data_IF_619430455174
#
_entry.id   IF_619430455174
#
_cell.length_a   1.000
_cell.length_b   1.000
_cell.length_c   1.000
_cell.angle_alpha   90.00
_cell.angle_beta   90.00
_cell.angle_gamma   90.00
#
_symmetry.space_group_name_H-M   'P 1'
#
loop_
_entity.id
_entity.type
_entity.pdbx_description
1 polymer ?
#
# COMPACT_ATOMS: atom_id res chain seq x y z
N UNK A 1 -3.74 10.29 6.70
CA UNK A 1 -5.17 9.58 6.00
C UNK A 1 -4.93 8.20 6.19
N UNK A 2 -3.82 7.52 5.40
CA UNK A 2 -3.86 6.18 5.45
C UNK A 2 -4.01 5.68 6.60
N UNK A 3 -3.41 6.37 7.65
CA UNK A 3 -3.53 5.45 8.89
C UNK A 3 -5.04 5.20 9.48
N UNK A 4 -5.68 6.27 8.92
CA UNK A 4 -7.16 6.32 9.77
C UNK A 4 -7.98 5.10 9.08
N UNK A 5 -7.84 4.63 7.56
CA UNK A 5 -8.24 3.33 6.65
C UNK A 5 -8.01 2.36 7.58
N UNK A 6 -6.42 2.32 8.46
CA UNK A 6 -5.89 1.18 8.56
C UNK A 6 -6.73 1.09 10.19
N UNK A 7 -6.72 2.14 10.49
CA UNK A 7 -7.52 1.85 12.12
C UNK A 7 -8.90 2.11 11.96
N UNK A 8 -9.92 2.26 11.17
CA UNK A 8 -11.17 2.01 10.33
C UNK A 8 -11.34 0.17 10.31
N UNK A 9 -10.26 -0.12 9.47
CA UNK A 9 -10.07 -1.47 9.17
C UNK A 9 -10.32 -2.40 10.29
N UNK A 10 -9.26 -2.02 10.93
CA UNK A 10 -8.86 -2.83 12.38
C UNK A 10 -10.11 -2.69 13.34
N UNK A 11 -10.37 -1.54 13.59
CA UNK A 11 -11.87 -1.42 14.23
C UNK A 11 -13.30 -2.38 13.74
N UNK A 12 -13.66 -2.35 12.72
CA UNK A 12 -14.32 -3.16 11.91
C UNK A 12 -14.55 -4.29 12.16
N UNK A 13 -12.98 -4.81 12.13
CA UNK A 13 -12.33 -6.14 12.47
C UNK A 13 -12.75 -6.71 13.70
N UNK A 14 -12.78 -6.10 14.70
CA UNK A 14 -12.70 -6.12 16.40
C UNK A 14 -14.81 -6.54 16.29
N UNK A 15 -15.23 -5.83 15.39
CA UNK A 15 -16.79 -5.81 15.71
C UNK A 15 -17.32 -7.16 15.10
N UNK A 16 -16.15 -8.18 14.23
CA UNK A 16 -16.55 -8.91 13.43
C UNK A 16 -16.90 -9.14 12.60
N UNK A 17 -16.68 -7.97 11.79
CA UNK A 17 -16.84 -7.67 10.06
C UNK A 17 -15.53 -7.52 9.59
N UNK A 18 -15.82 -7.01 8.43
CA UNK A 18 -14.54 -6.59 7.57
C UNK A 18 -14.86 -5.42 6.73
N UNK A 19 -13.85 -4.90 6.20
CA UNK A 19 -13.81 -3.45 5.73
C UNK A 19 -14.54 -3.84 4.23
N UNK A 20 -13.74 -5.11 3.21
CA UNK A 20 -13.85 -5.34 2.58
C UNK A 20 -13.65 -4.08 1.26
N UNK A 21 -12.37 -3.40 1.12
CA UNK A 21 -12.25 -2.78 0.18
C UNK A 21 -10.98 -2.47 0.11
N UNK A 22 -10.44 -1.60 -1.06
CA UNK A 22 -9.46 -1.63 -1.66
C UNK A 22 -8.94 -0.38 -1.94
N UNK A 23 -7.87 -0.04 -1.61
CA UNK A 23 -7.53 1.14 -1.63
C UNK A 23 -5.86 1.57 -2.80
N UNK A 24 -6.21 2.55 -3.77
CA UNK A 24 -5.59 2.33 -4.89
C UNK A 24 -4.74 3.84 -5.17
N UNK A 25 -3.16 3.57 -5.46
CA UNK A 25 -2.91 4.48 -5.19
C UNK A 25 -2.30 4.75 -6.46
N UNK A 26 -2.22 5.73 -7.57
CA UNK A 26 -1.43 6.47 -8.72
C UNK A 26 -0.37 6.97 -8.29
N UNK A 27 0.42 6.58 -9.45
CA UNK A 27 1.58 7.06 -9.85
C UNK A 27 2.77 6.85 -8.12
N UNK A 28 2.55 5.47 -7.75
CA UNK A 28 2.94 4.72 -6.61
C UNK A 28 4.61 5.04 -6.29
N UNK A 29 5.52 5.28 -7.35
CA UNK A 29 6.63 5.37 -6.98
C UNK A 29 6.66 6.74 -6.52
N UNK A 30 6.11 8.00 -6.49
CA UNK A 30 6.12 8.84 -5.67
C UNK A 30 5.89 8.89 -4.51
N UNK A 31 5.34 7.94 -4.31
CA UNK A 31 5.15 7.93 -2.50
C UNK A 31 5.96 7.12 -1.91
N UNK A 32 5.80 5.95 -2.43
CA UNK A 32 7.15 4.59 -2.04
C UNK A 32 7.70 4.77 -3.28
N UNK A 33 9.19 5.08 -3.37
CA UNK A 33 9.87 5.03 -4.44
C UNK A 33 10.63 3.64 -4.17
N UNK A 34 11.55 3.10 -4.72
CA UNK A 34 12.62 2.41 -4.82
C UNK A 34 13.93 2.78 -3.40
N UNK A 35 14.11 3.63 -4.33
CA UNK A 35 15.41 4.42 -3.68
C UNK A 35 15.02 5.40 -2.21
N UNK A 36 16.02 5.73 -1.46
CA UNK A 36 16.00 6.04 -0.13
C UNK A 36 15.50 7.59 -0.77
N UNK A 37 14.65 8.20 -0.21
CA UNK A 37 14.31 10.08 -0.68
C UNK A 37 15.25 10.75 0.72
N UNK A 38 15.27 11.77 0.09
CA UNK A 38 15.95 12.81 1.37
C UNK A 38 14.62 13.43 2.10
N UNK A 39 13.31 13.35 1.95
CA UNK A 39 11.95 13.74 2.24
C UNK A 39 11.47 12.68 3.04
N UNK A 40 11.69 13.19 4.29
CA UNK A 40 11.41 12.30 5.60
C UNK A 40 10.08 12.11 5.62
N UNK A 41 9.02 13.13 4.43
CA UNK A 41 7.47 12.39 4.92
C UNK A 41 7.30 11.78 4.08
N UNK A 42 8.30 11.65 2.80
CA UNK A 42 8.28 10.11 2.25
C UNK A 42 8.72 8.95 1.97
N UNK A 43 9.27 9.06 2.78
CA UNK A 43 10.09 8.06 3.82
C UNK A 43 9.32 7.22 5.19
N UNK A 44 8.49 8.26 5.72
CA UNK A 44 7.62 7.97 6.73
C UNK A 44 6.20 7.06 6.07
N UNK A 45 5.79 7.78 4.75
CA UNK A 45 4.71 7.05 4.17
C UNK A 45 4.96 6.03 3.50
N UNK A 46 6.17 5.44 2.69
CA UNK A 46 6.68 4.40 2.09
C UNK A 46 6.79 3.43 3.37
N UNK A 47 7.06 3.53 4.65
CA UNK A 47 7.30 2.77 6.09
C UNK A 47 5.49 2.63 5.97
N UNK A 48 4.54 3.20 6.09
CA UNK A 48 2.75 3.10 6.30
C UNK A 48 2.64 2.12 5.50
N UNK A 49 2.85 2.17 3.80
CA UNK A 49 3.01 1.61 3.16
C UNK A 49 3.23 0.24 3.43
N UNK A 50 4.17 -0.03 3.40
CA UNK A 50 5.03 -1.43 3.76
C UNK A 50 4.28 -2.48 5.04
N UNK A 51 4.16 -1.76 6.10
CA UNK A 51 3.29 -2.06 7.22
C UNK A 51 1.57 -2.48 6.72
N UNK A 52 1.40 -1.98 6.19
CA UNK A 52 -0.21 -1.98 5.32
C UNK A 52 -0.25 -2.92 4.66
N UNK A 53 0.67 -2.98 3.67
CA UNK A 53 0.45 -4.53 3.00
C UNK A 53 0.34 -5.71 3.59
N UNK A 54 1.65 -4.94 4.66
CA UNK A 54 1.58 -6.82 5.33
C UNK A 54 0.72 -7.04 6.45
N UNK A 55 -0.05 -5.72 7.02
CA UNK A 55 -0.73 -6.73 7.89
C UNK A 55 -2.36 -5.79 7.90
N UNK A 56 -2.26 -5.57 7.02
CA UNK A 56 -4.42 -5.30 6.46
C UNK A 56 -4.98 -6.14 5.67
N UNK A 57 -4.74 -7.05 5.45
CA UNK A 57 -4.91 -8.29 4.43
C UNK A 57 -6.10 -9.02 5.80
N UNK A 58 -5.70 -9.18 7.15
CA UNK A 58 -6.26 -9.85 7.27
C UNK A 58 -7.93 -9.03 7.87
N UNK A 59 -7.75 -7.78 7.34
CA UNK A 59 -9.23 -6.59 7.90
C UNK A 59 -10.05 -7.04 6.33
N UNK A 60 -9.55 -7.65 5.38
CA UNK A 60 -10.18 -7.39 3.96
C UNK A 60 -9.95 -6.12 3.37
N UNK A 61 -8.98 -5.91 3.46
CA UNK A 61 -8.67 -4.31 2.92
C UNK A 61 -7.42 -4.78 1.96
N UNK A 62 -7.38 -4.38 0.78
CA UNK A 62 -6.53 -4.81 -0.08
C UNK A 62 -5.84 -3.74 -0.54
N UNK A 63 -4.87 -3.38 -1.10
CA UNK A 63 -4.01 -2.39 -1.70
C UNK A 63 -3.57 -2.67 -3.29
N UNK A 64 -3.74 -1.97 -3.95
CA UNK A 64 -3.39 -1.81 -5.62
C UNK A 64 -2.57 -0.72 -5.82
N UNK A 65 -1.09 -0.21 -6.37
CA UNK A 65 -0.16 0.33 -7.38
C UNK A 65 -0.36 0.46 -7.95
N UNK A 66 -0.30 1.45 -8.64
CA UNK A 66 -0.02 1.92 -9.87
C UNK A 66 0.99 2.58 -10.43
N UNK A 67 1.90 2.54 -11.40
CA UNK A 67 3.16 2.82 -11.85
C UNK A 67 3.21 2.07 -13.05
N UNK A 68 4.16 3.47 -13.40
CA UNK A 68 5.11 3.44 -14.99
C UNK A 68 5.66 1.95 -15.26
N UNK A 69 6.54 2.23 -14.26
CA UNK A 69 7.68 0.91 -14.34
C UNK A 69 8.00 0.46 -12.67
N UNK A 70 8.07 -0.82 -12.83
CA UNK A 70 7.69 -1.83 -11.42
C UNK A 70 8.88 -1.70 -10.73
N UNK A 71 10.24 -1.30 -11.25
CA UNK A 71 11.59 -1.58 -10.97
C UNK A 71 11.23 -0.30 -9.97
N UNK A 72 10.77 1.04 -10.04
CA UNK A 72 10.39 2.06 -9.40
C UNK A 72 9.83 2.25 -7.90
N UNK A 73 8.82 1.17 -7.88
CA UNK A 73 8.59 0.99 -6.34
C UNK A 73 9.20 0.44 -5.50
N UNK A 74 9.28 0.66 -4.46
CA UNK A 74 9.50 0.10 -3.23
C UNK A 74 9.85 -1.68 -3.14
N UNK A 75 10.75 -2.21 -3.13
CA UNK A 75 10.66 -4.10 -3.34
C UNK A 75 10.15 -4.56 -2.10
N UNK A 76 9.92 -4.23 -0.65
CA UNK A 76 9.43 -4.70 -0.02
C UNK A 76 7.68 -4.97 -0.45
N UNK A 77 7.59 -3.82 -1.18
CA UNK A 77 5.62 -3.69 -1.26
C UNK A 77 5.39 -4.50 -2.54
N UNK A 78 6.35 -4.47 -3.34
CA UNK A 78 6.47 -5.59 -4.53
C UNK A 78 6.15 -7.11 -4.01
N UNK A 79 7.00 -7.54 -3.31
CA UNK A 79 7.47 -8.68 -2.10
C UNK A 79 5.99 -9.06 -1.61
N UNK A 80 5.05 -8.41 -1.24
CA UNK A 80 4.32 -8.13 -0.32
C UNK A 80 3.01 -8.52 -1.35
N UNK A 81 2.30 -7.65 -2.60
CA UNK A 81 1.86 -7.82 -3.99
C UNK A 81 2.11 -9.67 -4.22
N UNK A 82 0.54 -10.12 -4.61
CA UNK A 82 0.54 -11.61 -5.17
C UNK A 82 -0.10 -11.42 -6.80
N UNK A 83 -0.55 -10.37 -7.43
CA UNK A 83 -1.24 -10.02 -8.38
C UNK A 83 -0.53 -8.61 -9.30
N UNK A 84 0.39 -9.34 -10.45
CA UNK A 84 0.71 -7.85 -11.37
C UNK A 84 -0.13 -8.30 -12.54
N UNK A 85 -0.47 -6.76 -13.13
CA UNK A 85 -1.31 -6.25 -14.36
C UNK A 85 -0.31 -5.38 -14.86
N UNK A 86 0.12 -6.03 -16.02
CA UNK A 86 1.07 -5.19 -16.76
C UNK A 86 0.26 -4.84 -18.35
N UNK A 87 -0.13 -3.78 -18.44
CA UNK A 87 -0.86 -3.06 -19.68
C UNK A 87 0.30 -2.18 -19.91
N UNK A 88 0.19 -2.19 -21.99
CA UNK A 88 1.35 -1.10 -22.37
C UNK A 88 0.22 -0.31 -23.18
N UNK A 89 0.97 1.21 -23.05
CA UNK A 89 0.01 2.05 -23.81
C UNK A 89 1.20 2.66 -24.86
#
# INVERSE_FOLDING_TARGET
MLIKINEQAAKRFKEGGNLNSLVVIDEAHRLAPREKSDDEDIESLKSIFIDAVRTTRKYGLGWMFISQTLSSLHREILNQIRIFIFGFG
#
